data_IF_439529747218
#
_entry.id   IF_439529747218
#
_cell.length_a   1.000
_cell.length_b   1.000
_cell.length_c   1.000
_cell.angle_alpha   90.00
_cell.angle_beta   90.00
_cell.angle_gamma   90.00
#
_symmetry.space_group_name_H-M   'P 1'
#
loop_
_entity.id
_entity.type
_entity.pdbx_description
1 polymer ?
#
# COMPACT_ATOMS: atom_id res chain seq x y z
N UNK A 1 -14.59 -7.88 -4.38
CA UNK A 1 -12.95 -7.72 -4.05
C UNK A 1 -12.21 -7.85 -4.79
N UNK A 2 -11.35 -6.83 -4.88
CA UNK A 2 -9.92 -6.31 -6.30
C UNK A 2 -8.85 -7.87 -5.98
N UNK A 3 -8.46 -8.31 -6.97
CA UNK A 3 -7.64 -9.14 -6.94
C UNK A 3 -5.95 -8.53 -6.32
N UNK A 4 -5.77 -9.15 -5.75
CA UNK A 4 -3.94 -8.89 -4.76
C UNK A 4 -3.02 -8.76 -5.84
N UNK A 5 -2.56 -8.37 -6.92
CA UNK A 5 -1.30 -8.45 -7.31
C UNK A 5 -0.03 -7.59 -6.79
N UNK A 6 1.27 -8.19 -6.62
CA UNK A 6 2.38 -8.22 -5.54
C UNK A 6 3.18 -8.10 -7.11
N UNK A 7 4.79 -6.82 -7.08
CA UNK A 7 5.61 -7.14 -7.56
C UNK A 7 6.90 -7.83 -6.59
N UNK A 8 7.54 -8.69 -7.70
CA UNK A 8 8.64 -8.97 -6.67
C UNK A 8 9.66 -8.29 -5.63
N UNK A 9 9.54 -6.56 -6.70
CA UNK A 9 10.36 -5.55 -5.58
C UNK A 9 9.66 -5.36 -3.89
N UNK A 10 8.14 -5.65 -4.19
CA UNK A 10 7.42 -5.16 -3.17
C UNK A 10 7.48 -5.90 -2.15
N UNK A 11 7.38 -7.64 -2.60
CA UNK A 11 8.18 -8.39 -1.96
C UNK A 11 9.06 -8.41 -0.82
N UNK A 12 10.25 -7.77 -1.79
CA UNK A 12 11.33 -7.80 -1.23
C UNK A 12 11.65 -6.42 0.29
N UNK A 13 10.69 -5.63 -0.35
CA UNK A 13 10.62 -4.34 0.67
C UNK A 13 9.78 -4.21 1.89
N UNK A 14 8.93 -5.52 1.68
CA UNK A 14 8.01 -5.82 2.84
C UNK A 14 8.19 -6.41 4.03
N UNK A 15 9.63 -7.80 3.49
CA UNK A 15 10.45 -8.84 4.44
C UNK A 15 11.48 -7.55 5.25
N UNK A 16 12.14 -6.35 3.99
CA UNK A 16 12.93 -5.55 5.29
C UNK A 16 12.38 -4.99 5.81
N UNK A 17 11.14 -4.76 5.61
CA UNK A 17 10.49 -3.61 6.89
C UNK A 17 9.74 -4.55 7.98
N UNK A 18 9.36 -5.79 7.65
CA UNK A 18 9.19 -6.26 8.63
C UNK A 18 10.29 -7.07 9.68
N UNK A 19 11.64 -7.02 8.98
CA UNK A 19 13.02 -7.38 9.46
C UNK A 19 13.39 -5.75 10.41
N UNK A 20 13.00 -4.83 9.30
CA UNK A 20 12.72 -3.27 10.83
C UNK A 20 12.31 -3.11 11.98
N UNK A 21 11.06 -3.67 12.09
CA UNK A 21 10.48 -4.15 12.78
C UNK A 21 9.15 -3.21 12.87
N UNK A 22 8.48 -2.39 11.46
CA UNK A 22 7.81 -1.74 11.29
C UNK A 22 6.48 -3.12 11.23
N UNK A 23 5.00 -1.92 12.02
CA UNK A 23 3.89 -2.88 12.24
C UNK A 23 3.19 -2.96 10.94
N UNK A 24 3.41 -3.94 10.01
CA UNK A 24 2.82 -4.56 9.03
C UNK A 24 1.59 -4.46 9.14
N UNK A 25 0.28 -4.75 10.51
CA UNK A 25 -0.71 -5.01 10.29
C UNK A 25 -1.91 -3.63 9.62
N UNK A 26 -0.87 -2.38 9.80
CA UNK A 26 -0.97 -1.00 9.42
C UNK A 26 -1.48 -1.48 7.63
N UNK A 27 -0.15 -2.26 6.76
CA UNK A 27 -0.25 -1.91 5.73
C UNK A 27 -1.39 -3.34 5.48
N UNK A 28 -1.61 -4.11 5.76
CA UNK A 28 -2.28 -4.90 6.18
C UNK A 28 -4.25 -4.44 5.72
N UNK A 29 -4.28 -3.64 7.35
CA UNK A 29 -5.59 -2.95 6.60
C UNK A 29 -5.78 -1.96 6.04
N UNK A 30 -4.43 -1.40 5.13
CA UNK A 30 -5.04 -0.80 3.88
C UNK A 30 -5.26 -1.35 2.40
N UNK A 31 -4.64 -2.85 2.76
CA UNK A 31 -4.74 -3.59 1.61
C UNK A 31 -5.83 -3.97 1.67
N UNK A 32 -6.49 -4.16 2.33
CA UNK A 32 -8.24 -4.87 2.96
C UNK A 32 -9.21 -3.95 2.48
N UNK A 33 -9.02 -2.81 2.70
CA UNK A 33 -10.10 -1.67 2.21
C UNK A 33 -9.42 -1.42 0.91
N UNK A 34 -9.03 -1.53 0.11
CA UNK A 34 -8.42 -1.37 -1.06
C UNK A 34 -8.91 -2.18 -1.83
N UNK A 35 -8.91 -4.02 -1.35
CA UNK A 35 -9.55 -4.80 -2.13
C UNK A 35 -10.98 -5.06 -1.80
N UNK A 36 -11.66 -4.52 -0.50
CA UNK A 36 -12.89 -4.33 -0.60
C UNK A 36 -13.56 -2.86 -1.49
N UNK A 37 -12.61 -2.23 -2.10
CA UNK A 37 -12.95 -0.93 -2.75
C UNK A 37 -13.81 0.16 -1.73
N UNK A 38 -13.39 0.28 -0.55
CA UNK A 38 -13.42 0.98 0.37
C UNK A 38 -12.92 2.46 0.45
N UNK A 39 -13.11 3.51 0.70
CA UNK A 39 -12.54 4.51 1.08
C UNK A 39 -11.28 4.76 2.02
N UNK A 40 -10.28 5.07 1.50
CA UNK A 40 -8.92 5.37 3.03
C UNK A 40 -9.02 6.30 3.92
N UNK A 41 -8.92 6.20 5.04
CA UNK A 41 -8.86 7.35 5.75
C UNK A 41 -8.08 8.25 5.29
N UNK A 42 -8.67 9.92 5.86
CA UNK A 42 -7.57 10.70 5.27
C UNK A 42 -5.95 11.20 5.74
N UNK A 43 -6.25 10.19 6.91
CA UNK A 43 -4.63 10.33 7.47
C UNK A 43 -3.35 9.51 6.68
N UNK A 44 -4.04 8.65 5.32
CA UNK A 44 -3.31 8.27 5.08
C UNK A 44 -3.07 8.52 3.50
N UNK A 45 -3.78 9.70 3.60
CA UNK A 45 -2.97 11.04 2.47
C UNK A 45 -2.77 10.35 0.89
N UNK A 46 -3.69 9.21 0.39
CA UNK A 46 -3.43 8.93 -0.64
C UNK A 46 -4.08 9.64 -1.88
N UNK A 47 -3.22 9.90 -3.02
CA UNK A 47 -3.04 10.77 -3.86
C UNK A 47 -2.41 10.33 -5.39
N UNK A 48 -2.82 10.42 -6.20
CA UNK A 48 -2.29 10.21 -7.41
C UNK A 48 -0.52 10.78 -7.45
N UNK A 49 0.50 9.81 -7.96
CA UNK A 49 1.84 10.66 -8.02
C UNK A 49 1.80 10.95 -9.84
N UNK A 50 2.54 12.28 -10.05
CA UNK A 50 3.16 12.57 -11.47
C UNK A 50 4.08 12.14 -11.67
N UNK A 51 4.58 12.27 -13.18
CA UNK A 51 5.52 11.97 -14.04
C UNK A 51 5.52 10.55 -14.30
N UNK A 52 6.90 9.98 -14.31
CA UNK A 52 6.62 8.71 -14.53
C UNK A 52 6.15 7.68 -14.14
N UNK A 53 5.47 8.07 -12.92
CA UNK A 53 4.64 7.33 -11.70
C UNK A 53 3.19 7.83 -11.85
N UNK A 54 2.58 8.32 -13.48
CA UNK A 54 1.51 8.94 -13.31
C UNK A 54 -0.15 8.07 -12.94
N UNK A 55 0.11 6.88 -13.24
CA UNK A 55 -1.05 5.52 -13.36
C UNK A 55 -0.36 4.74 -11.85
N UNK A 56 0.40 5.94 -10.65
CA UNK A 56 0.47 4.86 -9.41
C UNK A 56 0.00 6.13 -8.58
N UNK A 57 -0.71 5.40 -7.48
CA UNK A 57 -1.04 6.20 -6.33
C UNK A 57 0.16 5.74 -4.85
N UNK A 58 0.20 7.26 -3.99
CA UNK A 58 0.88 6.72 -3.08
C UNK A 58 -0.03 6.95 -1.29
N UNK A 59 0.20 5.99 -0.81
CA UNK A 59 -0.45 5.92 0.57
C UNK A 59 0.49 5.94 1.49
N UNK A 60 0.31 6.89 2.57
CA UNK A 60 0.70 7.03 3.76
C UNK A 60 0.57 5.99 4.86
N UNK A 61 1.21 5.03 5.41
CA UNK A 61 0.75 4.15 6.52
C UNK A 61 1.35 4.61 7.90
#
# INVERSE_FOLDING_TARGET
MLLLKTTSRFLKDLKLAKKRGYEIDKLEAIVDLLQAQQPLPPKNKDHTLSGEWTHHRECHI
#
